data_IF_548744900541
#
_entry.id   IF_548744900541
#
_cell.length_a   1.000
_cell.length_b   1.000
_cell.length_c   1.000
_cell.angle_alpha   90.00
_cell.angle_beta   90.00
_cell.angle_gamma   90.00
#
_symmetry.space_group_name_H-M   'P 1'
#
loop_
_entity.id
_entity.type
_entity.pdbx_description
1 polymer ?
#
# COMPACT_ATOMS: atom_id res chain seq x y z
N UNK A 1 50.29 0.96 -37.45
CA UNK A 1 50.14 0.96 -36.21
C UNK A 1 50.05 2.73 -35.96
N UNK A 2 49.81 3.06 -35.58
CA UNK A 2 49.82 4.34 -35.08
C UNK A 2 48.88 4.48 -33.93
N UNK A 3 49.53 4.50 -32.57
CA UNK A 3 49.16 4.52 -31.27
C UNK A 3 49.19 5.80 -30.66
N UNK A 4 48.29 6.83 -30.86
CA UNK A 4 48.37 7.94 -30.53
C UNK A 4 47.37 7.85 -28.91
N UNK A 5 47.55 7.90 -28.00
CA UNK A 5 46.69 8.48 -26.63
C UNK A 5 45.97 9.36 -26.81
N UNK A 6 44.77 9.28 -26.54
CA UNK A 6 44.09 10.45 -26.81
C UNK A 6 43.58 11.04 -25.28
N UNK A 7 44.57 12.25 -25.16
CA UNK A 7 44.53 12.72 -23.65
C UNK A 7 42.79 13.46 -23.38
N UNK A 8 42.22 12.22 -22.21
CA UNK A 8 41.05 12.65 -21.35
C UNK A 8 41.33 13.39 -20.42
N UNK A 9 41.78 14.54 -20.94
CA UNK A 9 42.09 15.76 -19.96
C UNK A 9 40.79 16.46 -18.91
N UNK A 10 39.64 15.51 -18.56
CA UNK A 10 38.80 16.41 -17.86
C UNK A 10 39.02 15.03 -16.35
N UNK A 11 39.46 15.69 -15.48
CA UNK A 11 39.92 15.26 -13.97
C UNK A 11 38.08 16.10 -14.02
N UNK A 12 37.21 14.93 -13.96
CA UNK A 12 35.69 15.38 -13.18
C UNK A 12 36.07 14.91 -11.41
N UNK A 13 36.38 16.05 -10.93
CA UNK A 13 36.16 15.60 -9.48
C UNK A 13 34.62 15.43 -8.74
N UNK A 14 34.32 14.27 -9.08
CA UNK A 14 33.11 13.96 -8.49
C UNK A 14 33.11 14.18 -6.66
N UNK A 15 32.67 15.22 -6.40
CA UNK A 15 32.68 15.28 -4.78
C UNK A 15 31.56 13.90 -4.40
N UNK A 16 32.51 13.18 -3.97
CA UNK A 16 31.73 12.25 -3.23
C UNK A 16 30.75 11.99 -1.67
N UNK A 17 31.31 13.22 -1.05
CA UNK A 17 31.02 13.44 0.22
C UNK A 17 29.52 14.01 0.60
N UNK A 18 28.31 14.29 -0.77
CA UNK A 18 26.85 14.54 -0.78
C UNK A 18 26.36 13.31 -1.62
N UNK A 19 25.89 12.52 -1.18
CA UNK A 19 25.01 11.60 -1.66
C UNK A 19 23.74 12.77 -2.72
N UNK A 20 23.89 12.89 -3.60
CA UNK A 20 22.67 13.43 -4.34
C UNK A 20 21.30 12.80 -4.56
N UNK A 21 21.18 12.76 -2.94
CA UNK A 21 19.91 11.44 -2.82
C UNK A 21 18.54 13.39 -3.10
N UNK A 22 17.20 13.28 -3.22
CA UNK A 22 16.36 13.97 -3.21
C UNK A 22 16.69 14.31 -1.39
N UNK A 23 16.09 15.92 -1.39
CA UNK A 23 16.14 16.09 0.37
C UNK A 23 15.31 15.83 1.00
N UNK A 24 15.00 15.59 1.74
CA UNK A 24 13.73 15.25 2.96
C UNK A 24 12.92 15.15 2.95
N UNK A 25 12.55 16.46 3.03
CA UNK A 25 11.35 17.40 2.59
C UNK A 25 12.04 18.39 1.06
N UNK A 26 11.39 18.14 0.12
CA UNK A 26 11.04 18.88 -0.96
C UNK A 26 10.78 20.56 -0.21
N UNK A 27 10.88 21.29 -1.15
CA UNK A 27 10.54 22.78 -0.85
C UNK A 27 9.19 22.92 -1.09
N UNK A 28 8.43 23.16 -0.63
CA UNK A 28 7.05 23.13 -0.41
C UNK A 28 6.62 24.20 -1.01
N UNK A 29 6.73 25.58 -1.56
CA UNK A 29 6.89 26.64 -2.29
C UNK A 29 6.78 26.12 -3.79
N UNK A 30 7.63 25.57 -3.82
CA UNK A 30 7.99 25.14 -5.45
C UNK A 30 7.17 24.04 -6.22
N UNK A 31 6.68 22.92 -5.19
CA UNK A 31 6.07 22.32 -5.06
C UNK A 31 4.57 22.63 -5.35
N UNK A 32 4.01 23.56 -5.04
CA UNK A 32 2.81 24.40 -4.73
C UNK A 32 2.79 25.25 -6.32
N UNK A 33 3.97 25.67 -6.66
CA UNK A 33 4.04 26.70 -8.00
C UNK A 33 4.13 25.47 -8.95
N UNK A 34 4.33 24.56 -8.80
CA UNK A 34 4.51 23.20 -9.91
C UNK A 34 3.30 22.62 -10.23
N UNK A 35 2.61 22.61 -9.14
CA UNK A 35 1.08 21.91 -8.89
C UNK A 35 0.14 22.41 -9.71
N UNK A 36 0.60 23.85 -9.49
CA UNK A 36 -0.63 24.95 -9.69
C UNK A 36 -0.27 25.33 -11.51
N UNK A 37 0.95 25.18 -11.84
CA UNK A 37 1.15 24.80 -12.87
C UNK A 37 0.54 23.91 -14.13
N UNK A 38 1.24 22.73 -13.19
CA UNK A 38 0.15 21.27 -14.07
C UNK A 38 -1.35 21.66 -13.87
N UNK A 39 -2.02 22.32 -12.91
CA UNK A 39 -3.37 22.25 -12.71
C UNK A 39 -3.57 22.62 -14.29
N UNK A 40 -2.81 24.17 -14.18
CA UNK A 40 -3.49 25.27 -15.59
C UNK A 40 -3.13 24.68 -17.26
N UNK A 41 -2.07 23.60 -17.00
CA UNK A 41 -1.35 22.92 -18.32
C UNK A 41 -2.83 21.88 -18.40
N UNK A 42 -3.41 21.25 -17.47
CA UNK A 42 -4.51 20.15 -17.68
C UNK A 42 -5.15 20.81 -17.75
N UNK A 43 -6.02 22.07 -17.78
CA UNK A 43 -7.26 23.12 -17.77
C UNK A 43 -8.43 22.31 -16.88
N UNK A 44 -7.56 22.15 -15.28
CA UNK A 44 -8.28 21.13 -14.68
C UNK A 44 -8.97 22.46 -13.53
N UNK A 45 -10.24 22.59 -13.57
CA UNK A 45 -10.60 24.16 -12.65
C UNK A 45 -10.40 23.30 -11.11
N UNK A 46 -10.77 24.95 -10.17
CA UNK A 46 -10.74 24.07 -8.79
C UNK A 46 -11.83 23.51 -8.46
N UNK A 47 -12.32 22.25 -7.64
CA UNK A 47 -12.96 20.96 -7.49
C UNK A 47 -14.03 21.74 -6.79
N UNK A 48 -15.25 21.87 -7.75
CA UNK A 48 -16.19 22.38 -7.48
C UNK A 48 -17.24 21.05 -6.76
N UNK A 49 -17.52 21.12 -5.33
CA UNK A 49 -18.94 19.79 -4.75
C UNK A 49 -19.85 19.87 -5.79
N UNK A 50 -20.58 21.36 -6.38
CA UNK A 50 -21.87 21.08 -7.40
C UNK A 50 -21.77 20.19 -8.35
N UNK A 51 -20.41 20.33 -9.10
CA UNK A 51 -20.00 19.79 -10.37
C UNK A 51 -19.93 17.81 -10.15
N UNK A 52 -19.85 17.61 -9.05
CA UNK A 52 -19.24 16.26 -9.21
C UNK A 52 -21.11 15.38 -9.36
N UNK A 53 -21.04 14.71 -10.09
CA UNK A 53 -22.08 14.00 -10.71
C UNK A 53 -22.44 13.19 -9.60
N UNK A 54 -23.92 12.81 -9.52
CA UNK A 54 -24.46 12.20 -7.84
C UNK A 54 -23.69 10.88 -8.03
N UNK A 55 -23.71 10.22 -6.91
CA UNK A 55 -22.89 8.59 -7.07
C UNK A 55 -24.03 8.04 -7.71
N UNK A 56 -23.24 7.04 -8.68
CA UNK A 56 -24.20 6.03 -9.29
C UNK A 56 -24.04 4.92 -8.70
N UNK A 57 -22.87 4.76 -7.84
CA UNK A 57 -22.55 3.07 -7.90
C UNK A 57 -23.73 2.92 -6.68
N UNK A 58 -24.22 1.81 -6.75
CA UNK A 58 -25.64 0.53 -5.88
C UNK A 58 -24.68 0.61 -4.85
N UNK A 59 -25.71 0.78 -3.38
CA UNK A 59 -25.59 0.29 -2.41
C UNK A 59 -24.66 -1.17 -2.49
N UNK A 60 -23.85 -1.13 -1.26
CA UNK A 60 -23.51 -2.64 -1.35
C UNK A 60 -24.91 -3.42 -0.74
N UNK A 61 -24.64 -4.97 -1.23
CA UNK A 61 -25.33 -5.71 -0.74
C UNK A 61 -25.56 -5.73 1.06
N UNK A 62 -26.83 -6.00 1.46
CA UNK A 62 -26.87 -6.03 2.83
C UNK A 62 -25.71 -7.23 3.61
N UNK A 63 -25.11 -7.39 5.19
CA UNK A 63 -24.44 -7.68 5.90
C UNK A 63 -24.86 -9.18 5.14
N UNK A 64 -23.06 -9.72 4.59
CA UNK A 64 -23.07 -10.95 4.61
C UNK A 64 -23.02 -12.21 5.54
N UNK A 65 -22.96 -11.54 6.79
CA UNK A 65 -23.15 -12.55 8.09
C UNK A 65 -25.02 -12.88 8.39
N UNK A 66 -25.83 -11.63 7.89
CA UNK A 66 -27.12 -11.71 7.55
C UNK A 66 -27.98 -13.04 6.95
N UNK A 67 -27.01 -13.84 6.39
CA UNK A 67 -27.51 -15.07 5.38
C UNK A 67 -28.09 -16.34 6.22
N UNK A 68 -28.84 -16.80 5.71
CA UNK A 68 -29.26 -18.06 6.54
C UNK A 68 -27.58 -19.77 5.91
N UNK A 69 -27.32 -19.25 5.31
CA UNK A 69 -26.52 -20.19 5.00
C UNK A 69 -25.30 -19.85 6.80
N UNK A 70 -24.50 -18.24 6.42
CA UNK A 70 -23.61 -18.32 7.20
C UNK A 70 -24.47 -18.48 9.10
N UNK A 71 -25.37 -18.43 9.08
CA UNK A 71 -25.97 -18.04 10.52
C UNK A 71 -25.95 -20.16 10.61
N UNK A 72 -26.55 -20.91 9.84
CA UNK A 72 -26.53 -22.32 10.10
C UNK A 72 -24.92 -22.23 10.48
N UNK A 73 -23.73 -22.38 9.25
CA UNK A 73 -22.92 -22.55 9.58
C UNK A 73 -22.19 -21.96 10.92
N UNK A 74 -22.42 -20.90 11.44
CA UNK A 74 -22.17 -20.56 12.47
C UNK A 74 -22.51 -21.50 13.86
N UNK A 75 -24.50 -22.23 13.94
CA UNK A 75 -24.90 -23.03 14.40
C UNK A 75 -23.96 -24.32 14.55
N UNK A 76 -23.55 -25.09 13.19
CA UNK A 76 -22.62 -25.81 12.62
C UNK A 76 -21.42 -26.02 13.86
N UNK A 77 -20.32 -25.16 13.54
CA UNK A 77 -19.45 -24.95 14.32
C UNK A 77 -19.29 -24.89 15.47
N UNK A 78 -20.15 -23.67 16.09
CA UNK A 78 -20.61 -24.27 17.88
C UNK A 78 -21.15 -25.41 17.95
N UNK A 79 -21.70 -26.43 17.19
CA UNK A 79 -21.99 -27.79 17.84
C UNK A 79 -20.75 -28.41 18.08
N UNK A 80 -19.81 -28.33 16.35
CA UNK A 80 -18.66 -29.30 16.53
C UNK A 80 -17.47 -29.10 18.12
N UNK A 81 -17.67 -27.43 17.91
CA UNK A 81 -16.64 -27.22 19.01
C UNK A 81 -17.36 -27.62 20.52
N UNK A 82 -18.26 -28.02 21.12
CA UNK A 82 -18.79 -28.57 22.24
C UNK A 82 -19.26 -29.75 21.84
N UNK A 83 -19.39 -30.41 20.55
CA UNK A 83 -19.02 -31.88 20.92
C UNK A 83 -17.57 -32.23 20.72
N UNK A 84 -16.50 -31.23 20.70
CA UNK A 84 -15.39 -31.86 20.66
C UNK A 84 -14.72 -32.71 19.35
N UNK A 85 -15.45 -32.15 18.20
CA UNK A 85 -14.96 -32.35 16.77
C UNK A 85 -14.19 -31.36 16.42
N UNK A 86 -14.39 -30.34 16.59
CA UNK A 86 -13.70 -29.25 15.91
C UNK A 86 -13.11 -28.58 17.53
N UNK A 87 -11.57 -28.46 17.48
CA UNK A 87 -10.81 -28.34 18.55
C UNK A 87 -9.74 -26.75 18.39
N UNK A 88 -9.76 -26.00 19.29
CA UNK A 88 -8.94 -24.42 19.05
C UNK A 88 -7.59 -25.32 19.20
N UNK A 89 -6.79 -24.49 17.87
CA UNK A 89 -5.43 -24.45 17.84
C UNK A 89 -4.58 -23.62 19.22
N UNK A 90 -4.15 -24.75 20.45
CA UNK A 90 -4.00 -24.36 21.85
C UNK A 90 -2.51 -24.63 21.89
N UNK A 91 -2.07 -24.39 22.98
CA UNK A 91 -0.72 -25.12 23.65
C UNK A 91 -0.38 -26.78 23.65
N UNK A 92 -1.66 -27.29 23.80
CA UNK A 92 -2.26 -28.63 24.38
C UNK A 92 -2.04 -29.07 22.92
N UNK A 93 -2.74 -28.70 21.84
CA UNK A 93 -2.41 -29.33 20.21
C UNK A 93 -1.75 -30.34 20.40
N UNK A 94 -2.16 -32.41 19.29
CA UNK A 94 -0.90 -32.73 19.34
C UNK A 94 0.33 -32.64 18.17
N UNK A 95 0.10 -31.44 17.80
CA UNK A 95 0.95 -31.14 16.51
C UNK A 95 1.90 -29.93 17.32
N UNK A 96 3.44 -29.96 16.88
CA UNK A 96 4.08 -28.77 17.94
C UNK A 96 3.31 -27.42 16.69
N UNK A 97 3.99 -26.34 17.28
CA UNK A 97 3.61 -24.97 16.82
C UNK A 97 4.35 -24.71 15.85
N UNK A 98 3.70 -24.18 14.54
CA UNK A 98 4.28 -23.83 13.74
C UNK A 98 5.35 -22.88 13.39
N UNK A 99 5.17 -21.77 14.62
CA UNK A 99 6.43 -20.91 14.71
C UNK A 99 6.22 -20.94 16.73
N UNK A 100 7.40 -20.99 17.00
CA UNK A 100 7.38 -21.07 18.70
C UNK A 100 7.66 -19.23 18.71
N UNK A 101 7.06 -18.99 19.67
CA UNK A 101 7.53 -17.23 20.28
C UNK A 101 8.62 -16.78 20.28
N UNK A 102 9.44 -16.07 19.71
CA UNK A 102 10.67 -15.67 19.82
C UNK A 102 10.86 -14.71 21.17
N UNK A 103 11.25 -15.55 21.95
CA UNK A 103 11.92 -14.95 23.07
C UNK A 103 13.09 -14.32 23.01
#
# INVERSE_FOLDING_TARGET
MTDEPFETSEDVHHDRREHGGLPLHPDDDDLARRTEQERVEAGVDAYDPDDVPPATDVPAADDPTDTEEYREEEAEIKRQTEESELYPLTDRHPFPPSHYDRS
#
